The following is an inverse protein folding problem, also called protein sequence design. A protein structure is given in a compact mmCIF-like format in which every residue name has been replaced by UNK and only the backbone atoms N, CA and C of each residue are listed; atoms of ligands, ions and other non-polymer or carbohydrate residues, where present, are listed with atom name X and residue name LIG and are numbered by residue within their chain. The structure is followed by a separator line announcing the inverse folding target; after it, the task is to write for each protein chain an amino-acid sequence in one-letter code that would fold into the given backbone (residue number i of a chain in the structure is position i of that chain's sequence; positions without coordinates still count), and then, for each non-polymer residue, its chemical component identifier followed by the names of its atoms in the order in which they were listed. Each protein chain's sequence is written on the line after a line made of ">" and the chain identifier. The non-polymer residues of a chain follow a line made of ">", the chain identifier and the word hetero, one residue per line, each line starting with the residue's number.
data_IF_932001184811
#
_entry.id   IF_932001184811
#
_cell.length_a   1.000
_cell.length_b   1.000
_cell.length_c   1.000
_cell.angle_alpha   90.00
_cell.angle_beta   90.00
_cell.angle_gamma   90.00
#
_symmetry.space_group_name_H-M   'P 1'
#
loop_
_entity.id
_entity.type
_entity.pdbx_description
1 polymer ?
#
# COMPACT_ATOMS: atom_id res chain seq x y z
N UNK A 1 -12.20 -18.96 -2.94
CA UNK A 1 -11.13 -17.86 -3.20
C UNK A 1 -11.51 -16.71 -3.09
N UNK A 2 -10.49 -15.85 -2.54
CA UNK A 2 -10.42 -14.64 -3.20
C UNK A 2 -10.09 -14.12 -4.33
N UNK A 3 -10.41 -13.01 -5.35
CA UNK A 3 -9.94 -12.22 -6.77
C UNK A 3 -8.60 -11.73 -6.05
N UNK A 4 -7.15 -12.50 -6.66
CA UNK A 4 -6.31 -12.15 -7.03
C UNK A 4 -5.83 -10.61 -7.02
N UNK A 5 -5.06 -9.71 -6.64
CA UNK A 5 -4.76 -8.54 -6.42
C UNK A 5 -4.39 -7.95 -7.91
N UNK A 6 -3.97 -8.55 -8.79
CA UNK A 6 -3.81 -8.50 -10.58
C UNK A 6 -5.41 -8.52 -11.33
N UNK A 7 -6.11 -9.37 -11.12
CA UNK A 7 -6.94 -9.33 -11.31
C UNK A 7 -8.06 -8.37 -10.67
N UNK A 8 -8.05 -7.85 -9.57
CA UNK A 8 -8.39 -7.19 -9.15
C UNK A 8 -8.37 -5.46 -9.87
N UNK A 9 -6.85 -5.35 -10.24
CA UNK A 9 -6.32 -4.22 -10.74
C UNK A 9 -7.04 -4.22 -12.23
N UNK A 10 -7.23 -5.14 -13.00
CA UNK A 10 -8.02 -5.48 -14.05
C UNK A 10 -9.31 -4.98 -14.17
N UNK A 11 -9.95 -5.62 -12.91
CA UNK A 11 -11.46 -4.97 -12.81
C UNK A 11 -11.78 -3.70 -12.21
N UNK A 12 -10.50 -2.98 -11.38
CA UNK A 12 -10.35 -1.37 -11.06
C UNK A 12 -10.33 -0.56 -12.52
N UNK A 13 -9.55 -1.17 -13.86
CA UNK A 13 -9.45 -0.23 -15.13
C UNK A 13 -10.34 -0.14 -15.22
N UNK A 14 -11.02 -1.63 -16.02
CA UNK A 14 -12.64 -1.50 -16.45
C UNK A 14 -13.42 -0.94 -15.42
N UNK A 15 -13.25 -0.50 -14.32
CA UNK A 15 -14.66 0.46 -14.14
C UNK A 15 -14.36 2.25 -14.26
N UNK A 16 -13.01 2.39 -14.20
CA UNK A 16 -12.66 3.30 -14.37
C UNK A 16 -12.42 3.64 -16.32
N UNK A 17 -12.47 2.97 -16.92
CA UNK A 17 -13.17 3.07 -18.19
C UNK A 17 -14.45 3.85 -18.73
N UNK A 18 -15.01 3.34 -17.78
CA UNK A 18 -16.56 3.28 -17.79
C UNK A 18 -16.99 4.73 -17.22
N UNK A 19 -16.48 5.29 -16.19
CA UNK A 19 -16.49 6.09 -15.17
C UNK A 19 -16.49 7.69 -16.00
N UNK A 20 -17.32 8.61 -14.89
CA UNK A 20 -16.94 9.92 -15.61
C UNK A 20 -15.41 10.19 -15.35
N UNK A 21 -15.37 11.51 -15.96
CA UNK A 21 -13.64 12.22 -15.76
C UNK A 21 -13.41 12.75 -14.61
N UNK A 22 -14.11 12.99 -13.33
CA UNK A 22 -13.85 12.75 -12.42
C UNK A 22 -14.58 11.95 -11.68
N UNK A 23 -13.54 10.85 -11.40
CA UNK A 23 -13.78 9.71 -10.45
C UNK A 23 -13.32 9.57 -9.30
N UNK A 24 -13.56 9.38 -8.10
CA UNK A 24 -12.92 8.56 -6.95
C UNK A 24 -13.07 6.84 -6.93
N UNK A 25 -12.40 6.34 -6.74
CA UNK A 25 -12.45 4.80 -6.67
C UNK A 25 -11.65 4.17 -5.22
N UNK A 26 -12.50 3.72 -4.21
CA UNK A 26 -11.72 2.99 -2.85
C UNK A 26 -12.23 1.65 -3.28
N UNK A 27 -10.95 1.23 -3.22
CA UNK A 27 -10.79 -0.26 -3.36
C UNK A 27 -10.12 -1.12 -2.17
N UNK A 28 -10.86 -1.96 -1.41
CA UNK A 28 -10.25 -2.86 -0.34
C UNK A 28 -9.73 -4.59 -0.96
N UNK A 29 -8.51 -4.63 -1.11
CA UNK A 29 -8.06 -5.71 -1.91
C UNK A 29 -7.95 -6.79 -0.24
N UNK A 30 -8.41 -8.39 -0.84
CA UNK A 30 -8.17 -9.30 -0.12
C UNK A 30 -7.09 -10.60 -0.82
N UNK A 31 -6.43 -10.03 -1.79
CA UNK A 31 -5.46 -10.98 -2.39
C UNK A 31 -4.07 -11.95 -1.41
N UNK A 32 -4.27 -10.87 -0.34
CA UNK A 32 -3.17 -11.01 0.14
C UNK A 32 -3.29 -11.27 2.40
N UNK A 33 -5.34 -11.33 1.79
CA UNK A 33 -5.69 -11.86 3.63
C UNK A 33 -5.34 -13.48 3.62
N UNK A 34 -5.03 -13.11 4.64
CA UNK A 34 -5.13 -14.73 5.72
C UNK A 34 -6.17 -15.30 5.70
N UNK A 35 -6.14 -16.67 5.64
CA UNK A 35 -5.08 -17.52 6.61
C UNK A 35 -4.41 -17.74 5.54
N UNK A 36 -3.11 -17.99 5.56
CA UNK A 36 -1.62 -18.75 4.83
C UNK A 36 -2.26 -19.94 4.79
N UNK A 37 -2.89 -20.63 4.44
CA UNK A 37 -2.90 -22.07 4.77
C UNK A 37 -1.68 -22.91 4.20
N UNK A 38 -0.98 -24.13 4.55
CA UNK A 38 -0.22 -24.90 4.05
C UNK A 38 -0.35 -25.34 2.65
N UNK A 39 -1.36 -25.96 2.25
CA UNK A 39 -1.99 -26.00 1.08
C UNK A 39 -2.33 -25.03 0.95
N UNK A 40 -2.33 -24.85 -0.65
CA UNK A 40 -2.92 -23.18 -1.47
C UNK A 40 -1.97 -23.45 -3.61
N UNK A 41 -2.30 -22.56 -3.94
CA UNK A 41 -1.78 -22.56 -4.83
C UNK A 41 -0.49 -22.60 -5.05
N UNK A 42 0.41 -22.56 -5.83
CA UNK A 42 2.30 -22.68 -6.03
C UNK A 42 2.58 -21.79 -5.33
N UNK A 43 3.46 -21.54 -4.91
CA UNK A 43 4.19 -20.11 -4.76
C UNK A 43 4.96 -20.41 -6.07
N UNK A 44 5.32 -18.69 -6.28
CA UNK A 44 6.41 -18.66 -6.90
C UNK A 44 7.86 -18.67 -6.93
N UNK A 45 8.68 -19.42 -7.61
CA UNK A 45 9.85 -20.25 -7.59
C UNK A 45 10.80 -19.17 -6.47
N UNK A 46 11.06 -17.86 -6.90
CA UNK A 46 12.19 -17.20 -6.58
C UNK A 46 11.42 -17.11 -5.05
N UNK A 47 10.52 -16.37 -4.43
CA UNK A 47 9.84 -16.73 -2.95
C UNK A 47 9.98 -17.85 -2.61
N UNK A 48 9.73 -18.94 -3.17
CA UNK A 48 10.10 -20.46 -2.49
C UNK A 48 11.62 -20.63 -2.21
N UNK A 49 12.61 -20.01 -2.60
CA UNK A 49 13.89 -20.12 -2.47
C UNK A 49 14.32 -19.32 -1.55
N UNK A 50 13.34 -18.03 -0.75
CA UNK A 50 14.12 -17.03 0.22
C UNK A 50 14.60 -17.77 1.42
N UNK A 51 14.17 -18.59 2.07
CA UNK A 51 14.48 -19.25 2.97
C UNK A 51 13.68 -20.62 2.83
N UNK A 52 14.67 -21.85 4.04
CA UNK A 52 13.67 -23.27 3.78
C UNK A 52 12.48 -22.70 4.94
N UNK A 53 11.24 -23.33 4.15
CA UNK A 53 9.93 -23.04 5.45
C UNK A 53 9.96 -24.30 6.30
N UNK A 54 11.05 -25.26 6.75
CA UNK A 54 10.92 -26.18 7.56
C UNK A 54 11.77 -26.11 8.70
N UNK A 55 12.78 -24.91 8.54
CA UNK A 55 13.56 -23.87 9.42
C UNK A 55 12.83 -22.96 10.36
N UNK A 56 12.35 -22.36 8.89
CA UNK A 56 11.43 -21.01 9.60
C UNK A 56 10.13 -21.14 10.52
N UNK A 57 9.89 -20.69 11.86
CA UNK A 57 8.78 -20.90 11.98
C UNK A 57 7.61 -20.31 11.00
N UNK A 58 6.47 -21.02 10.94
CA UNK A 58 5.37 -19.66 10.19
C UNK A 58 6.10 -20.01 8.34
N UNK A 59 6.97 -20.66 8.48
CA UNK A 59 7.49 -20.31 6.93
C UNK A 59 6.80 -20.67 6.02
N UNK A 60 6.04 -21.31 5.79
CA UNK A 60 4.86 -21.84 4.69
C UNK A 60 4.33 -20.47 4.98
N UNK A 61 3.32 -20.52 5.55
CA UNK A 61 2.74 -19.03 5.35
C UNK A 61 3.49 -17.77 5.63
N UNK A 62 4.52 -17.56 5.92
CA UNK A 62 5.48 -16.24 5.65
C UNK A 62 5.54 -16.01 4.28
N UNK A 63 6.15 -17.11 3.04
CA UNK A 63 6.42 -17.32 2.08
C UNK A 63 4.83 -17.36 1.20
N UNK A 64 3.78 -17.56 1.84
CA UNK A 64 2.37 -17.16 0.94
C UNK A 64 2.22 -16.08 1.24
N UNK A 65 2.98 -15.13 2.15
CA UNK A 65 2.61 -14.04 2.19
C UNK A 65 3.46 -13.07 1.76
N UNK A 66 4.78 -13.82 1.32
CA UNK A 66 5.21 -13.01 0.41
C UNK A 66 4.69 -12.91 -1.45
N UNK A 67 4.28 -14.38 -1.56
CA UNK A 67 3.83 -14.02 -3.04
C UNK A 67 2.26 -12.87 -3.30
N UNK A 68 1.59 -13.32 -2.17
CA UNK A 68 0.81 -12.13 -2.21
C UNK A 68 1.26 -11.31 -2.20
N UNK A 69 2.18 -10.78 -1.34
CA UNK A 69 2.94 -9.40 -1.29
C UNK A 69 3.54 -9.12 -3.07
N UNK A 70 4.50 -10.19 -3.25
CA UNK A 70 4.64 -10.06 -5.46
C UNK A 70 3.37 -9.92 -5.86
N UNK A 71 2.77 -10.19 -5.93
CA UNK A 71 1.26 -9.85 -6.02
C UNK A 71 0.60 -8.10 -6.17
N UNK A 72 0.82 -8.13 -5.29
CA UNK A 72 0.21 -6.64 -4.79
C UNK A 72 1.04 -5.59 -5.35
N UNK A 73 2.50 -5.89 -5.56
CA UNK A 73 3.57 -5.31 -6.26
C UNK A 73 2.93 -4.98 -8.44
N UNK A 74 2.56 -6.65 -8.22
CA UNK A 74 1.96 -6.70 -9.74
C UNK A 74 0.88 -5.92 -10.15
N UNK A 75 0.33 -5.93 -8.94
CA UNK A 75 -1.78 -4.65 -9.11
C UNK A 75 -0.87 -3.57 -9.11
N UNK A 76 -0.09 -3.02 -8.25
CA UNK A 76 0.68 -1.57 -8.33
C UNK A 76 0.87 -1.00 -9.85
N UNK A 77 1.50 -1.98 -10.63
CA UNK A 77 2.77 -1.88 -12.10
C UNK A 77 1.50 -1.78 -12.53
N UNK A 78 -0.05 -2.78 -12.64
CA UNK A 78 -0.70 -2.78 -13.73
C UNK A 78 -1.48 -0.97 -13.34
N UNK A 79 -1.54 -0.66 -12.54
CA UNK A 79 -2.47 0.43 -12.48
C UNK A 79 -1.57 1.42 -12.59
N UNK A 80 -0.58 1.61 -12.30
CA UNK A 80 0.65 3.16 -12.42
C UNK A 80 0.32 2.51 -14.50
N UNK A 81 1.08 1.78 -14.34
CA UNK A 81 1.19 1.79 -15.96
C UNK A 81 0.07 2.38 -16.88
N UNK A 82 -1.34 1.86 -16.94
CA UNK A 82 -2.83 2.37 -17.46
C UNK A 82 -2.45 3.48 -16.63
N UNK A 83 -2.56 4.66 -15.36
CA UNK A 83 -2.62 5.42 -14.97
C UNK A 83 -2.12 6.54 -16.10
N UNK A 84 -0.84 6.02 -16.43
CA UNK A 84 0.48 6.94 -17.17
C UNK A 84 -0.10 7.55 -18.42
N UNK A 85 -0.81 6.56 -19.16
CA UNK A 85 -1.47 6.97 -20.43
C UNK A 85 -2.94 7.66 -20.74
N UNK A 86 -3.22 7.39 -19.32
CA UNK A 86 -4.37 8.66 -19.24
C UNK A 86 -4.05 10.14 -19.34
N UNK A 87 -4.88 11.07 -20.00
CA UNK A 87 -4.75 12.44 -19.95
C UNK A 87 -5.09 13.82 -19.17
N UNK A 88 -6.13 12.97 -18.20
CA UNK A 88 -6.92 14.06 -17.28
C UNK A 88 -5.64 13.78 -15.73
N UNK A 89 -4.48 13.75 -15.38
CA UNK A 89 -3.75 13.40 -14.37
C UNK A 89 -4.35 12.92 -13.41
N UNK A 90 -3.63 11.71 -13.13
CA UNK A 90 -4.08 10.78 -11.91
C UNK A 90 -3.56 10.51 -11.16
N UNK A 91 -4.03 10.48 -9.63
CA UNK A 91 -3.42 10.31 -7.81
C UNK A 91 -3.86 8.87 -7.92
N UNK A 92 -2.74 7.89 -7.15
CA UNK A 92 -3.20 6.52 -6.75
C UNK A 92 -2.54 6.89 -5.41
N UNK A 93 -3.65 6.58 -4.33
CA UNK A 93 -3.32 6.39 -3.05
C UNK A 93 -3.57 4.70 -2.76
N UNK A 94 -2.28 4.24 -2.21
CA UNK A 94 -2.19 2.79 -1.60
C UNK A 94 -1.81 2.81 -0.54
N UNK A 95 -2.09 2.25 0.87
CA UNK A 95 -1.45 1.74 1.75
C UNK A 95 -1.87 0.37 2.53
N UNK A 96 -1.10 -0.34 3.30
CA UNK A 96 -1.28 -1.73 4.00
C UNK A 96 -1.85 -0.94 5.63
N UNK A 97 -3.25 -1.73 5.85
CA UNK A 97 -3.85 -1.58 6.90
C UNK A 97 -3.34 -2.14 8.16
N UNK A 98 -2.76 -3.21 8.24
CA UNK A 98 -1.40 -3.62 9.06
C UNK A 98 -0.64 -4.69 8.98
N UNK A 99 0.31 -5.13 9.81
CA UNK A 99 1.12 -6.03 9.60
C UNK A 99 0.47 -7.48 9.27
N UNK A 100 0.99 -8.67 8.53
CA UNK A 100 0.41 -10.00 9.10
C UNK A 100 0.71 -10.11 10.17
N UNK A 101 -0.32 -11.36 10.88
CA UNK A 101 -0.09 -12.22 12.00
C UNK A 101 0.78 -13.04 11.81
N UNK A 102 2.27 -12.92 12.10
CA UNK A 102 3.05 -13.98 11.77
C UNK A 102 4.41 -13.82 12.69
N UNK A 103 3.81 -13.54 13.89
CA UNK A 103 4.90 -13.43 15.01
C UNK A 103 6.12 -14.11 15.53
N UNK A 104 5.81 -15.74 14.84
CA UNK A 104 7.12 -16.10 15.53
C UNK A 104 8.32 -16.16 14.39
N UNK A 105 7.32 -15.91 12.98
CA UNK A 105 8.47 -15.63 11.76
C UNK A 105 9.06 -14.28 12.01
N UNK A 106 8.37 -13.34 12.10
CA UNK A 106 8.87 -11.83 12.81
C UNK A 106 9.97 -11.95 13.50
N UNK A 107 9.63 -12.59 14.82
CA UNK A 107 10.58 -13.02 16.12
C UNK A 107 11.97 -13.23 15.21
N UNK A 108 12.08 -14.64 14.87
CA UNK A 108 12.73 -15.49 14.11
C UNK A 108 13.85 -14.48 13.26
N UNK A 109 13.44 -13.48 12.39
CA UNK A 109 14.20 -12.75 11.74
C UNK A 109 14.79 -11.37 12.50
N UNK A 110 14.51 -11.26 13.43
CA UNK A 110 14.70 -9.93 14.89
C UNK A 110 13.71 -8.84 13.93
N UNK A 111 12.61 -9.13 13.49
CA UNK A 111 11.78 -8.05 12.90
C UNK A 111 10.32 -7.18 13.71
N UNK A 112 11.06 -6.14 14.14
CA UNK A 112 10.15 -5.25 15.03
C UNK A 112 9.41 -4.06 14.76
N UNK A 113 9.45 -3.62 13.56
CA UNK A 113 8.72 -2.54 12.88
C UNK A 113 7.37 -2.62 13.15
N UNK A 114 6.63 -2.03 13.66
CA UNK A 114 4.98 -1.79 13.61
C UNK A 114 4.30 -1.52 12.41
N UNK A 115 5.25 -0.58 11.76
CA UNK A 115 4.05 0.17 10.79
C UNK A 115 4.27 -0.81 9.63
N UNK A 116 2.83 -0.64 8.66
CA UNK A 116 2.71 -0.70 7.43
C UNK A 116 2.52 0.60 6.18
N UNK A 117 3.43 -0.22 5.08
CA UNK A 117 3.88 1.19 4.11
C UNK A 117 2.71 1.72 3.86
N UNK A 118 2.97 2.81 2.83
CA UNK A 118 2.36 3.68 1.49
C UNK A 118 2.70 3.81 0.81
N UNK A 119 2.22 4.66 0.00
CA UNK A 119 2.43 5.51 -1.41
C UNK A 119 1.20 5.96 -1.84
N UNK A 120 1.50 7.82 -2.21
CA UNK A 120 1.11 8.18 -3.03
C UNK A 120 1.51 8.91 -4.16
N UNK A 121 1.12 7.99 -5.15
CA UNK A 121 2.28 7.83 -6.56
C UNK A 121 0.93 9.09 -7.65
N UNK A 122 1.23 10.20 -8.77
CA UNK A 122 1.00 11.09 -9.12
C UNK A 122 1.36 11.19 -10.67
N UNK A 123 0.35 11.00 -11.62
CA UNK A 123 1.14 11.03 -13.34
C UNK A 123 2.09 12.41 -12.86
N UNK A 124 3.23 11.89 -14.14
CA UNK A 124 4.13 13.12 -13.69
C UNK A 124 4.64 14.00 -12.59
N UNK A 125 4.76 12.99 -11.36
CA UNK A 125 5.04 13.67 -10.14
C UNK A 125 6.69 13.83 -9.75
N UNK A 126 6.64 14.31 -9.07
CA UNK A 126 8.58 14.96 -8.84
C UNK A 126 9.28 13.24 -7.93
N UNK A 127 10.38 14.00 -7.64
CA UNK A 127 11.31 13.01 -7.13
C UNK A 127 10.19 12.05 -5.97
N UNK A 128 10.58 11.03 -5.35
CA UNK A 128 10.01 10.39 -4.24
C UNK A 128 10.53 11.12 -3.16
N UNK A 129 9.63 11.03 -2.20
CA UNK A 129 9.88 11.49 -0.57
C UNK A 129 9.33 10.54 0.27
N UNK A 130 10.36 10.29 1.38
CA UNK A 130 9.89 9.67 2.23
C UNK A 130 9.71 9.90 3.86
N UNK A 131 8.37 10.12 4.01
CA UNK A 131 7.98 10.17 6.07
C UNK A 131 6.80 9.32 6.28
N UNK A 132 6.70 9.72 7.85
CA UNK A 132 6.17 8.70 8.29
C UNK A 132 4.96 9.11 8.70
N UNK A 133 3.87 9.43 8.98
CA UNK A 133 2.62 9.68 8.70
C UNK A 133 1.86 8.55 9.59
N UNK A 134 0.48 9.90 10.17
CA UNK A 134 -0.49 8.55 10.59
C UNK A 134 -1.62 8.15 9.58
N UNK A 135 -2.12 6.98 9.71
CA UNK A 135 -2.89 6.96 8.75
C UNK A 135 -3.85 7.55 8.41
N UNK A 136 -4.62 8.17 9.28
CA UNK A 136 -6.09 9.08 9.23
C UNK A 136 -5.64 10.30 8.84
N UNK A 137 -4.24 10.80 8.32
CA UNK A 137 -3.74 11.77 7.18
C UNK A 137 -3.81 11.60 5.86
N UNK A 138 -3.90 10.57 5.81
CA UNK A 138 -3.49 9.80 4.29
C UNK A 138 -5.02 10.77 3.34
N UNK A 139 -6.33 10.30 3.84
CA UNK A 139 -7.23 10.70 3.05
C UNK A 139 -7.12 12.52 2.69
N UNK A 140 -6.94 12.87 3.99
CA UNK A 140 -6.61 14.63 3.85
C UNK A 140 -5.69 14.34 2.76
N UNK A 141 -4.28 14.42 2.64
CA UNK A 141 -3.00 14.62 1.84
C UNK A 141 -3.50 14.31 0.64
N UNK A 142 -4.43 13.13 0.52
CA UNK A 142 -4.67 13.29 -1.18
C UNK A 142 -5.45 13.96 -1.88
N UNK A 143 -6.87 14.53 -0.79
CA UNK A 143 -7.57 15.50 -1.17
C UNK A 143 -7.23 17.21 -1.32
N UNK A 144 -6.17 17.00 -0.60
CA UNK A 144 -5.23 18.43 -0.80
C UNK A 144 -4.59 18.29 -1.98
N UNK A 145 -3.46 17.35 -2.17
CA UNK A 145 -3.39 17.28 -3.57
C UNK A 145 -3.93 17.27 -4.74
N UNK A 146 -5.30 16.72 -4.68
CA UNK A 146 -5.81 17.17 -5.84
C UNK A 146 -6.91 18.10 -5.87
N UNK A 147 -7.00 19.11 -4.92
CA UNK A 147 -7.79 20.34 -5.14
C UNK A 147 -6.60 21.49 -5.13
N UNK A 148 -5.43 21.30 -4.99
CA UNK A 148 -3.85 22.09 -5.09
C UNK A 148 -3.81 22.35 -6.27
N UNK A 149 -4.09 21.36 -7.43
CA UNK A 149 -4.63 21.54 -8.28
C UNK A 149 -4.20 22.69 -9.27
N UNK A 150 -4.65 24.29 -8.46
CA UNK A 150 -4.85 25.45 -8.80
C UNK A 150 -3.85 26.24 -8.22
N UNK A 151 -2.73 25.98 -7.52
CA UNK A 151 -2.39 27.14 -6.60
C UNK A 151 -0.51 26.23 -6.42
N UNK A 152 0.43 27.14 -6.65
CA UNK A 152 1.87 26.73 -6.22
C UNK A 152 1.57 26.60 -4.74
N UNK A 153 2.27 25.51 -3.95
CA UNK A 153 2.75 25.93 -3.07
C UNK A 153 4.17 24.69 -2.59
N UNK A 154 5.08 25.73 -2.45
CA UNK A 154 5.91 25.75 -1.50
C UNK A 154 5.11 25.54 -0.19
N UNK A 155 4.87 24.81 0.82
CA UNK A 155 4.99 24.76 1.91
C UNK A 155 5.34 23.78 2.73
N UNK A 156 6.37 23.91 2.99
CA UNK A 156 6.84 23.31 4.51
C UNK A 156 6.50 22.74 5.00
N UNK A 157 7.44 21.41 4.68
CA UNK A 157 7.35 20.01 5.51
C UNK A 157 7.58 19.88 6.63
N UNK A 158 8.70 20.64 7.01
CA UNK A 158 9.25 20.69 8.76
C UNK A 158 8.16 21.35 9.70
N UNK A 159 7.45 20.54 10.33
CA UNK A 159 6.66 20.73 11.64
C UNK A 159 8.17 20.76 12.70
N UNK A 160 8.47 22.01 12.92
CA UNK A 160 9.33 21.79 13.90
C UNK A 160 8.80 21.46 15.17
N UNK A 161 9.86 20.81 16.22
CA UNK A 161 9.22 19.77 17.57
C UNK A 161 8.05 20.62 18.17
N UNK A 162 8.11 22.08 18.26
CA UNK A 162 7.10 22.44 19.76
C UNK A 162 5.58 22.70 18.98
N UNK A 163 5.07 21.87 17.95
CA UNK A 163 3.68 21.64 17.36
C UNK A 163 3.27 20.63 18.09
N UNK A 164 4.09 19.49 18.53
CA UNK A 164 3.34 18.25 19.26
C UNK A 164 2.86 18.59 20.48
N UNK A 165 3.98 19.22 21.04
CA UNK A 165 3.37 19.38 23.05
C UNK A 165 2.21 20.89 23.21
N UNK A 166 1.26 20.80 22.21
CA UNK A 166 0.15 21.82 22.39
C UNK A 166 -1.00 20.57 22.20
N UNK A 167 -1.31 19.71 21.76
CA UNK A 167 -2.25 18.96 21.89
C UNK A 167 -2.49 17.51 22.95
N UNK A 168 -1.38 17.80 23.56
CA UNK A 168 -1.02 17.04 25.14
C UNK A 168 -1.98 17.50 26.49
N UNK A 169 -1.74 18.74 26.74
CA UNK A 169 -2.40 19.13 27.98
C UNK A 169 -3.94 19.86 27.43
N UNK A 170 -4.79 19.74 26.53
CA UNK A 170 -6.38 19.83 26.98
C UNK A 170 -7.35 18.42 26.80
N UNK A 171 -6.83 17.69 27.55
CA UNK A 171 -7.39 16.43 28.00
C UNK A 171 -6.80 16.12 29.68
N UNK A 172 -6.61 16.96 30.33
CA UNK A 172 -6.79 16.91 32.17
C UNK A 172 -8.25 16.89 32.70
#
# INVERSE_FOLDING_TARGET
>A
PYCSDPDLARQVLRVLDEAAPKSFIFVITMGNHGPWLEKGPPIEPGVAKLFDPVVVPEGVALQRYLDGLRRSDEMLGILTAALERRRDGAILGFYGDHLPSLPRAFTHFGFTEPHSDYLIWRQGGGPPSRCDIAAHRLGRIIVDRVLDGEGDLETDWALSPAAADTLANNLA
#
